data_IF_319508543139
#
_entry.id   IF_319508543139
#
_cell.length_a   1.000
_cell.length_b   1.000
_cell.length_c   1.000
_cell.angle_alpha   90.00
_cell.angle_beta   90.00
_cell.angle_gamma   90.00
#
_symmetry.space_group_name_H-M   'P 1'
#
loop_
_entity.id
_entity.type
_entity.pdbx_description
1 polymer ?
#
# COMPACT_ATOMS: atom_id res chain seq x y z
N UNK A 1 14.26 -16.43 -42.58
CA UNK A 1 13.05 -16.72 -42.68
C UNK A 1 13.01 -18.12 -42.11
N UNK A 2 13.66 -18.20 -40.68
CA UNK A 2 13.86 -19.92 -40.42
C UNK A 2 14.19 -19.72 -38.76
N UNK A 3 13.36 -19.61 -38.02
CA UNK A 3 13.09 -20.23 -36.35
C UNK A 3 11.96 -20.86 -35.91
N UNK A 4 11.39 -21.59 -36.33
CA UNK A 4 10.09 -22.42 -36.20
C UNK A 4 10.62 -23.55 -36.01
N UNK A 5 11.60 -24.27 -36.47
CA UNK A 5 11.86 -25.87 -36.60
C UNK A 5 12.97 -25.98 -35.34
N UNK A 6 13.08 -25.09 -34.78
CA UNK A 6 13.99 -25.79 -32.69
C UNK A 6 13.63 -25.83 -32.08
N UNK A 7 12.02 -25.58 -31.90
CA UNK A 7 11.47 -25.63 -30.35
C UNK A 7 11.07 -27.64 -30.62
N UNK A 8 11.96 -27.69 -29.31
CA UNK A 8 12.08 -29.07 -28.69
C UNK A 8 10.65 -29.30 -27.98
N UNK A 9 10.26 -30.36 -29.27
CA UNK A 9 8.61 -31.00 -28.70
C UNK A 9 8.29 -31.13 -27.22
N UNK A 10 7.15 -30.20 -27.20
CA UNK A 10 6.47 -30.33 -25.52
C UNK A 10 6.88 -31.50 -25.83
N UNK A 11 6.53 -32.76 -24.59
CA UNK A 11 6.57 -33.81 -24.59
C UNK A 11 5.14 -34.63 -24.13
N UNK A 12 4.26 -32.98 -24.19
CA UNK A 12 2.49 -33.24 -23.97
C UNK A 12 1.32 -33.45 -25.35
N UNK A 13 2.09 -33.52 -26.75
CA UNK A 13 1.63 -33.28 -27.69
C UNK A 13 1.25 -34.87 -28.24
N UNK A 14 0.53 -35.27 -27.47
CA UNK A 14 0.30 -37.24 -28.00
C UNK A 14 -0.97 -37.48 -27.23
N UNK A 15 -1.15 -37.61 -26.20
CA UNK A 15 -2.37 -38.24 -25.31
C UNK A 15 -3.81 -36.74 -24.74
N UNK A 16 -4.89 -37.29 -25.54
CA UNK A 16 -5.74 -36.49 -24.70
C UNK A 16 -5.81 -36.34 -22.99
N UNK A 17 -5.30 -34.94 -22.39
CA UNK A 17 -5.01 -34.53 -21.21
C UNK A 17 -6.24 -34.13 -20.65
N UNK A 18 -6.87 -34.66 -19.65
CA UNK A 18 -7.70 -33.99 -18.60
C UNK A 18 -7.20 -33.84 -17.07
N UNK A 19 -8.18 -32.20 -16.30
CA UNK A 19 -8.08 -32.29 -15.19
C UNK A 19 -8.55 -33.36 -14.31
N UNK A 20 -8.38 -33.78 -13.20
CA UNK A 20 -8.54 -34.70 -11.93
C UNK A 20 -9.59 -34.00 -11.21
N UNK A 21 -10.28 -32.60 -11.94
CA UNK A 21 -11.68 -31.95 -11.01
C UNK A 21 -12.56 -32.83 -11.95
N UNK A 22 -13.64 -32.87 -10.75
CA UNK A 22 -15.09 -33.29 -11.87
C UNK A 22 -15.67 -32.92 -12.94
N UNK A 23 -15.39 -31.44 -12.64
CA UNK A 23 -16.04 -30.70 -13.53
C UNK A 23 -15.56 -30.09 -14.77
N UNK A 24 -14.53 -30.90 -15.00
CA UNK A 24 -13.65 -30.62 -16.17
C UNK A 24 -14.77 -31.04 -17.48
N UNK A 25 -15.00 -30.14 -18.51
CA UNK A 25 -15.76 -30.01 -19.60
C UNK A 25 -15.14 -31.07 -20.84
N UNK A 26 -13.82 -31.21 -20.59
CA UNK A 26 -13.34 -32.05 -21.24
C UNK A 26 -13.41 -33.87 -20.83
N UNK A 27 -12.95 -34.18 -19.58
CA UNK A 27 -13.70 -35.12 -18.81
C UNK A 27 -15.01 -35.62 -19.17
N UNK A 28 -15.69 -34.41 -18.65
CA UNK A 28 -17.47 -34.86 -19.41
C UNK A 28 -18.13 -35.33 -20.73
N UNK A 29 -17.32 -34.48 -21.51
CA UNK A 29 -17.41 -35.01 -22.80
C UNK A 29 -16.71 -35.94 -23.46
N UNK A 30 -15.68 -36.28 -22.76
CA UNK A 30 -14.72 -37.88 -23.33
C UNK A 30 -16.04 -38.72 -22.51
N UNK A 31 -16.65 -38.72 -21.81
CA UNK A 31 -17.08 -39.76 -20.66
C UNK A 31 -18.83 -40.03 -21.59
N UNK A 32 -19.42 -38.45 -21.93
CA UNK A 32 -20.51 -38.75 -22.86
C UNK A 32 -20.36 -39.57 -24.63
N UNK A 33 -18.98 -39.73 -24.99
CA UNK A 33 -18.89 -39.74 -26.22
C UNK A 33 -18.12 -41.47 -25.75
N UNK A 34 -17.72 -41.83 -24.90
CA UNK A 34 -17.87 -43.31 -24.40
C UNK A 34 -18.97 -43.86 -24.40
N UNK A 35 -20.26 -42.99 -23.68
CA UNK A 35 -21.40 -43.44 -23.45
C UNK A 35 -21.81 -43.74 -24.93
N UNK A 36 -22.06 -42.89 -25.70
CA UNK A 36 -22.53 -43.07 -27.27
C UNK A 36 -21.94 -44.31 -27.73
N UNK A 37 -21.08 -44.59 -28.06
CA UNK A 37 -20.13 -45.40 -28.39
C UNK A 37 -20.33 -46.79 -27.65
N UNK A 38 -20.84 -46.58 -26.59
CA UNK A 38 -21.51 -48.20 -26.09
C UNK A 38 -22.48 -48.59 -26.36
N UNK A 39 -23.23 -47.69 -26.37
CA UNK A 39 -24.73 -47.53 -27.26
C UNK A 39 -24.62 -47.98 -28.79
N UNK A 40 -23.38 -47.81 -29.21
CA UNK A 40 -23.39 -48.41 -30.64
C UNK A 40 -23.26 -49.66 -30.56
N UNK A 41 -22.96 -50.56 -29.38
CA UNK A 41 -22.57 -52.02 -29.69
C UNK A 41 -20.64 -51.80 -29.22
N UNK A 42 -20.09 -50.94 -28.99
CA UNK A 42 -18.42 -51.13 -28.77
C UNK A 42 -17.83 -50.89 -27.48
N UNK A 43 -17.02 -51.71 -27.12
CA UNK A 43 -16.51 -51.36 -25.69
C UNK A 43 -15.66 -50.74 -25.72
N UNK A 44 -15.01 -49.80 -26.21
CA UNK A 44 -14.05 -48.99 -26.21
C UNK A 44 -14.07 -47.95 -24.75
N UNK A 45 -12.86 -47.88 -24.46
CA UNK A 45 -12.72 -47.17 -23.26
C UNK A 45 -12.05 -45.55 -23.28
N UNK A 46 -12.21 -44.67 -23.27
CA UNK A 46 -10.90 -43.48 -23.82
C UNK A 46 -9.66 -43.78 -22.58
N UNK A 47 -8.84 -43.24 -23.07
CA UNK A 47 -7.26 -43.20 -22.11
C UNK A 47 -7.08 -41.88 -22.47
N UNK A 48 -6.59 -41.44 -21.17
CA UNK A 48 -6.63 -40.24 -21.11
C UNK A 48 -5.67 -40.06 -19.94
N UNK A 49 -4.56 -38.77 -19.67
CA UNK A 49 -3.74 -38.56 -18.61
C UNK A 49 -4.59 -37.20 -17.46
N UNK A 50 -4.22 -37.71 -16.85
CA UNK A 50 -4.98 -37.07 -15.39
C UNK A 50 -3.89 -36.13 -15.31
N UNK A 51 -4.00 -34.59 -15.50
CA UNK A 51 -3.16 -33.90 -14.53
C UNK A 51 -3.61 -33.39 -13.34
N UNK A 52 -3.11 -34.16 -12.12
CA UNK A 52 -3.32 -33.39 -10.51
C UNK A 52 -3.38 -31.35 -10.93
N UNK A 53 -4.11 -30.74 -11.39
CA UNK A 53 -4.15 -29.56 -10.91
C UNK A 53 -3.91 -29.45 -9.37
N UNK A 54 -3.01 -29.18 -8.77
CA UNK A 54 -2.31 -28.61 -7.59
C UNK A 54 -2.90 -27.00 -7.55
N UNK A 55 -4.64 -26.83 -6.74
CA UNK A 55 -4.74 -25.56 -6.48
C UNK A 55 -3.43 -24.68 -6.63
N UNK A 56 -3.49 -23.80 -7.37
CA UNK A 56 -2.54 -22.67 -7.32
C UNK A 56 -2.76 -22.15 -5.89
N UNK A 57 -1.86 -21.28 -5.72
CA UNK A 57 -1.57 -20.81 -4.43
C UNK A 57 -2.59 -19.27 -4.43
N UNK A 58 -2.92 -18.85 -5.92
CA UNK A 58 -4.05 -17.75 -5.79
C UNK A 58 -5.37 -18.53 -5.38
N UNK A 59 -5.88 -19.62 -6.30
CA UNK A 59 -7.14 -20.80 -6.08
C UNK A 59 -7.39 -20.82 -4.24
N UNK A 60 -6.14 -21.01 -3.49
CA UNK A 60 -6.06 -21.30 -2.22
C UNK A 60 -6.09 -19.62 -1.31
N UNK A 61 -5.86 -18.40 -1.49
CA UNK A 61 -5.75 -17.71 -1.17
C UNK A 61 -7.35 -16.96 -1.17
N UNK A 62 -7.97 -17.05 -2.43
CA UNK A 62 -9.05 -17.00 -2.89
C UNK A 62 -10.39 -17.62 -1.89
N UNK A 63 -10.03 -19.25 -1.38
CA UNK A 63 -10.95 -19.70 -0.98
C UNK A 63 -10.37 -19.30 0.76
N UNK A 64 -9.66 -18.96 1.11
CA UNK A 64 -9.49 -18.53 2.49
C UNK A 64 -10.35 -17.40 2.69
N UNK A 65 -10.13 -16.15 1.73
CA UNK A 65 -10.83 -14.97 1.64
C UNK A 65 -11.94 -14.69 1.85
N UNK A 66 -12.87 -16.08 0.98
CA UNK A 66 -14.22 -16.72 1.11
C UNK A 66 -14.29 -16.74 2.00
N UNK A 67 -13.74 -17.62 3.04
CA UNK A 67 -14.11 -18.29 4.38
C UNK A 67 -14.37 -17.45 5.21
N UNK A 68 -13.02 -16.52 5.37
CA UNK A 68 -12.90 -15.00 6.55
C UNK A 68 -14.28 -14.79 6.06
N UNK A 69 -14.43 -13.78 4.92
CA UNK A 69 -15.82 -13.35 4.90
C UNK A 69 -17.22 -13.71 5.15
N UNK A 70 -17.41 -15.38 5.30
CA UNK A 70 -18.19 -15.67 5.10
C UNK A 70 -18.42 -15.80 6.99
N UNK A 71 -17.42 -16.31 7.18
CA UNK A 71 -16.97 -16.17 8.93
C UNK A 71 -17.11 -14.95 9.92
N UNK A 72 -16.34 -13.47 9.07
CA UNK A 72 -16.77 -12.61 9.83
C UNK A 72 -17.09 -11.74 9.36
N UNK A 73 -18.97 -11.54 10.32
CA UNK A 73 -19.77 -10.63 9.74
C UNK A 73 -19.11 -8.92 10.55
N UNK A 74 -19.26 -7.92 9.91
CA UNK A 74 -19.10 -6.84 10.22
C UNK A 74 -18.42 -6.14 11.29
N UNK A 75 -19.35 -6.47 12.33
CA UNK A 75 -19.61 -6.25 13.96
C UNK A 75 -17.99 -6.95 14.61
N UNK A 76 -17.80 -8.56 13.96
CA UNK A 76 -16.52 -8.66 14.63
C UNK A 76 -15.42 -9.16 14.06
N UNK A 77 -15.20 -8.07 13.04
CA UNK A 77 -13.86 -7.55 12.45
C UNK A 77 -13.10 -6.82 12.91
N UNK A 78 -11.72 -6.89 13.35
CA UNK A 78 -10.62 -6.64 13.82
C UNK A 78 -10.75 -4.60 13.54
N UNK A 79 -10.20 -4.01 14.52
CA UNK A 79 -10.27 -2.90 13.56
C UNK A 79 -9.25 -2.60 12.72
N UNK A 80 -8.22 -2.89 12.33
CA UNK A 80 -6.93 -2.93 11.71
C UNK A 80 -8.33 -3.59 10.42
N UNK A 81 -8.88 -4.57 10.22
CA UNK A 81 -9.10 -5.12 9.22
C UNK A 81 -10.04 -3.90 8.74
N UNK A 82 -10.92 -3.04 9.53
CA UNK A 82 -11.64 -2.22 9.38
C UNK A 82 -11.42 -1.13 8.75
N UNK A 83 -9.91 -0.60 8.77
CA UNK A 83 -9.56 0.43 8.17
C UNK A 83 -8.54 0.04 6.87
N UNK A 84 -8.26 -0.94 6.71
CA UNK A 84 -7.64 -1.92 5.73
C UNK A 84 -9.14 -1.97 4.64
N UNK A 85 -10.28 -2.14 4.87
CA UNK A 85 -11.41 -2.17 3.82
C UNK A 85 -11.51 -0.62 3.72
N UNK A 86 -12.01 0.50 4.35
CA UNK A 86 -11.93 1.47 4.24
C UNK A 86 -11.06 2.30 3.11
N UNK A 87 -9.53 1.83 2.99
CA UNK A 87 -8.97 1.89 2.11
C UNK A 87 -9.15 1.05 0.36
N UNK A 88 -10.40 0.63 0.54
CA UNK A 88 -10.48 -0.10 -0.70
C UNK A 88 -10.13 -1.86 -0.90
N UNK A 89 -9.58 -2.17 0.27
CA UNK A 89 -9.16 -4.06 0.43
C UNK A 89 -10.19 -4.84 1.04
N UNK A 90 -9.98 -6.36 0.71
CA UNK A 90 -10.76 -7.39 1.16
C UNK A 90 -9.81 -8.44 1.68
N UNK A 91 -10.66 -9.53 2.45
CA UNK A 91 -9.80 -10.44 2.80
C UNK A 91 -8.88 -11.42 1.58
N UNK A 92 -9.25 -11.51 0.57
CA UNK A 92 -8.85 -11.66 -0.76
C UNK A 92 -7.36 -10.95 -1.04
N UNK A 93 -7.67 -9.71 -1.12
CA UNK A 93 -6.26 -8.23 -1.42
C UNK A 93 -5.14 -8.53 -0.19
N UNK A 94 -5.51 -8.81 0.88
CA UNK A 94 -4.38 -8.58 2.24
C UNK A 94 -3.25 -9.08 1.86
N UNK A 95 -3.00 -10.27 1.63
CA UNK A 95 -2.01 -11.06 1.54
C UNK A 95 -0.87 -10.98 -0.25
N UNK A 96 -1.65 -10.42 -1.19
CA UNK A 96 -1.17 -9.81 -2.26
C UNK A 96 -0.64 -7.76 -1.47
N UNK A 97 -1.22 -7.86 -1.04
CA UNK A 97 -1.11 -5.99 -0.50
C UNK A 97 -0.19 -6.28 0.24
N UNK A 98 0.22 -6.70 1.78
CA UNK A 98 1.08 -7.18 2.15
C UNK A 98 2.24 -7.41 1.60
N UNK A 99 2.75 -8.84 0.24
CA UNK A 99 3.65 -8.50 -0.19
C UNK A 99 3.96 -7.42 -1.04
N UNK A 100 3.14 -7.05 -1.80
CA UNK A 100 3.42 -5.52 -2.26
C UNK A 100 4.09 -4.35 -1.50
N UNK A 101 3.72 -4.18 0.06
CA UNK A 101 4.23 -3.45 0.61
C UNK A 101 5.78 -3.97 0.84
N UNK A 102 6.10 -5.68 0.91
CA UNK A 102 7.47 -5.35 1.40
C UNK A 102 8.29 -5.38 0.11
N UNK A 103 7.72 -5.93 -0.40
CA UNK A 103 8.51 -5.16 -2.05
C UNK A 103 8.72 -4.18 -2.51
N UNK A 104 8.16 -3.23 -1.46
CA UNK A 104 8.25 -1.53 -1.77
C UNK A 104 9.03 -1.21 -1.18
N UNK A 105 9.00 -1.78 0.81
CA UNK A 105 10.39 -1.52 1.25
C UNK A 105 11.55 -1.82 0.71
N UNK A 106 12.00 -3.21 0.32
CA UNK A 106 12.85 -4.02 -0.77
C UNK A 106 13.30 -2.98 -1.51
N UNK A 107 12.95 -2.58 -2.14
CA UNK A 107 12.95 -1.45 -3.60
C UNK A 107 13.81 0.06 -2.53
N UNK A 108 12.95 0.68 -1.88
CA UNK A 108 13.63 1.62 -1.18
C UNK A 108 15.08 1.33 -0.73
N UNK A 109 15.18 0.10 0.30
CA UNK A 109 16.17 0.11 0.99
C UNK A 109 17.36 -0.12 -0.41
N UNK A 110 16.96 -1.47 -1.55
CA UNK A 110 18.10 -1.15 -2.65
C UNK A 110 18.41 0.06 -3.10
N UNK A 111 17.43 0.90 -3.69
CA UNK A 111 17.74 2.23 -3.78
C UNK A 111 18.63 2.98 -3.28
N UNK A 112 18.50 3.11 -1.62
CA UNK A 112 19.15 3.65 -0.92
C UNK A 112 21.03 3.26 -0.66
N UNK A 113 20.91 1.59 -1.03
CA UNK A 113 22.12 1.17 -0.57
C UNK A 113 23.45 1.06 -2.19
N UNK A 114 21.79 1.74 -3.86
CA UNK A 114 23.05 1.46 -4.36
C UNK A 114 23.38 3.18 -4.84
N UNK A 115 22.36 4.30 -4.06
CA UNK A 115 22.98 5.27 -4.12
C UNK A 115 24.18 5.87 -3.24
N UNK A 116 24.75 4.84 -2.47
CA UNK A 116 25.58 5.45 -1.70
C UNK A 116 26.94 5.76 -2.47
N UNK A 117 27.54 6.93 -2.08
CA UNK A 117 28.74 7.34 -2.30
C UNK A 117 27.95 8.58 -3.38
N UNK A 118 26.90 8.68 -3.92
CA UNK A 118 25.84 10.18 -4.41
C UNK A 118 26.04 11.18 -3.13
N UNK A 119 25.98 12.68 -4.19
CA UNK A 119 25.41 13.66 -3.23
C UNK A 119 24.41 13.56 -2.94
N UNK A 120 23.76 13.79 -1.54
CA UNK A 120 22.44 13.64 -0.80
C UNK A 120 21.46 14.25 -1.29
N UNK A 121 21.68 15.64 -2.58
CA UNK A 121 20.79 16.18 -2.91
C UNK A 121 20.44 15.05 -3.89
N UNK A 122 21.03 14.81 -4.93
CA UNK A 122 20.63 13.41 -5.54
C UNK A 122 20.20 12.40 -5.04
N UNK A 123 20.77 11.75 -4.11
CA UNK A 123 19.56 10.79 -2.72
C UNK A 123 18.37 11.68 -2.50
N UNK A 124 17.97 12.58 -2.35
CA UNK A 124 16.88 13.08 -1.94
C UNK A 124 16.16 13.26 -3.30
N UNK A 125 16.28 13.66 -4.23
CA UNK A 125 15.80 13.71 -5.19
C UNK A 125 15.29 11.99 -5.82
N UNK A 126 15.80 10.85 -5.55
CA UNK A 126 15.79 9.78 -5.64
C UNK A 126 14.43 9.18 -4.56
N UNK A 127 14.58 9.83 -3.59
CA UNK A 127 13.43 8.95 -2.61
C UNK A 127 12.26 10.02 -2.92
N UNK A 128 12.30 11.34 -3.50
CA UNK A 128 11.55 11.98 -3.59
C UNK A 128 10.40 11.18 -5.01
N UNK A 129 11.39 11.04 -5.85
CA UNK A 129 10.91 10.36 -6.87
C UNK A 129 10.01 8.79 -6.61
N UNK A 130 10.61 8.11 -5.60
CA UNK A 130 10.20 6.86 -5.43
C UNK A 130 8.86 7.08 -4.42
N UNK A 131 8.74 7.95 -3.53
CA UNK A 131 7.70 8.73 -2.76
C UNK A 131 6.39 8.64 -3.59
N UNK A 132 6.46 9.76 -4.75
CA UNK A 132 6.05 10.12 -6.12
C UNK A 132 5.26 8.86 -6.76
N UNK A 133 6.47 7.76 -7.12
CA UNK A 133 5.70 6.44 -7.56
C UNK A 133 4.79 5.64 -7.04
N UNK A 134 5.28 5.63 -5.80
CA UNK A 134 4.21 4.96 -4.48
C UNK A 134 3.37 5.37 -4.66
N UNK A 135 2.73 6.75 -4.29
CA UNK A 135 1.50 7.54 -4.15
C UNK A 135 0.90 7.15 -4.91
N UNK A 136 1.01 6.76 -6.33
CA UNK A 136 0.26 6.05 -7.40
C UNK A 136 -0.06 4.74 -7.35
N UNK A 137 0.16 4.15 -6.49
CA UNK A 137 0.05 2.78 -6.13
C UNK A 137 -1.36 2.73 -5.78
N UNK A 138 -2.50 1.66 -5.23
CA UNK A 138 -3.35 1.66 -4.47
C UNK A 138 -3.27 1.80 -2.82
N UNK A 139 -3.86 3.02 -2.41
CA UNK A 139 -3.55 3.86 -0.89
C UNK A 139 -3.27 2.49 0.10
N UNK A 140 -4.09 0.90 0.32
CA UNK A 140 -4.06 0.14 1.08
C UNK A 140 -2.15 -0.40 1.26
N UNK A 141 -2.14 -0.91 -0.03
CA UNK A 141 -0.18 -0.94 -0.16
C UNK A 141 0.59 0.20 0.48
N UNK A 142 -0.02 1.50 0.12
CA UNK A 142 0.97 2.45 0.73
C UNK A 142 1.04 2.74 2.63
N UNK A 143 -0.09 2.44 2.79
CA UNK A 143 -0.56 2.28 4.04
C UNK A 143 0.20 0.94 4.85
N UNK A 144 0.19 -0.45 4.36
CA UNK A 144 1.36 -1.34 5.11
C UNK A 144 2.78 -1.06 4.56
N UNK A 145 3.11 -0.42 3.45
CA UNK A 145 4.46 -0.22 3.44
C UNK A 145 4.81 1.11 4.61
N UNK A 146 4.30 2.31 4.54
CA UNK A 146 4.75 3.07 6.10
C UNK A 146 4.40 2.40 7.13
N UNK A 147 3.38 1.88 7.25
CA UNK A 147 3.59 1.09 9.12
C UNK A 147 5.49 0.11 8.89
N UNK A 148 5.56 -0.51 7.94
CA UNK A 148 6.44 -1.12 7.63
C UNK A 148 7.98 -0.65 7.98
N UNK A 149 8.07 0.98 7.57
CA UNK A 149 8.88 2.06 7.34
C UNK A 149 9.05 2.44 8.81
N UNK A 150 7.73 2.66 9.65
CA UNK A 150 7.68 3.59 10.73
C UNK A 150 8.38 2.33 11.49
N UNK A 151 7.94 1.16 11.80
CA UNK A 151 8.56 -0.04 12.29
C UNK A 151 9.46 0.29 12.24
N UNK A 152 10.46 0.07 11.29
CA UNK A 152 11.99 -0.10 11.15
C UNK A 152 12.43 1.12 11.64
N UNK A 153 12.35 2.19 11.75
CA UNK A 153 13.23 3.90 11.98
C UNK A 153 12.50 4.08 13.33
N UNK A 154 11.59 3.43 14.30
CA UNK A 154 11.19 3.43 15.74
C UNK A 154 11.35 2.39 16.27
N UNK A 155 12.02 1.31 15.91
CA UNK A 155 12.40 -0.02 16.57
C UNK A 155 13.21 0.07 17.82
N UNK A 156 13.80 0.60 17.99
CA UNK A 156 14.62 0.76 19.12
C UNK A 156 13.47 1.87 20.59
N UNK A 157 12.96 2.65 19.95
CA UNK A 157 12.04 3.24 21.11
C UNK A 157 11.11 2.47 21.23
N UNK A 158 10.33 1.56 20.66
CA UNK A 158 9.16 0.50 20.53
C UNK A 158 9.80 -0.27 21.96
N UNK A 159 8.88 -0.47 23.71
CA UNK A 159 9.31 -1.68 24.19
C UNK A 159 8.49 -2.26 23.50
N UNK A 160 8.79 -3.97 23.49
CA UNK A 160 7.61 -4.99 22.75
C UNK A 160 7.69 -4.99 21.41
N UNK A 161 8.17 -6.09 20.74
CA UNK A 161 8.78 -6.53 19.97
C UNK A 161 7.13 -7.24 19.21
N UNK A 162 6.91 -7.42 17.94
CA UNK A 162 5.95 -8.09 16.93
C UNK A 162 4.56 -7.65 16.72
N UNK A 163 4.27 -6.25 17.19
CA UNK A 163 3.17 -5.98 16.67
C UNK A 163 3.09 -4.60 15.65
N UNK A 164 2.19 -4.81 14.82
CA UNK A 164 1.99 -3.92 14.31
C UNK A 164 1.41 -2.56 15.01
N UNK A 165 1.96 -1.89 15.36
CA UNK A 165 1.60 -1.10 16.54
C UNK A 165 0.57 0.22 15.53
N UNK A 166 -0.49 0.67 15.96
CA UNK A 166 -1.22 2.17 15.44
C UNK A 166 -0.24 3.08 15.51
N UNK A 167 -0.05 3.70 14.03
CA UNK A 167 0.41 5.11 13.47
C UNK A 167 -0.41 6.24 13.12
N UNK A 168 0.03 7.10 12.29
CA UNK A 168 -0.36 8.72 12.22
C UNK A 168 -1.33 8.00 10.80
N UNK A 169 -0.69 6.91 9.68
CA UNK A 169 -1.48 6.67 8.83
C UNK A 169 -2.23 5.44 9.23
N UNK A 170 -2.70 5.62 10.59
CA UNK A 170 -4.10 4.60 10.79
C UNK A 170 -5.52 5.33 11.21
N UNK A 171 -4.78 6.91 11.79
CA UNK A 171 -5.27 7.92 12.13
C UNK A 171 -6.36 8.44 10.20
N UNK A 172 -5.49 8.55 9.45
CA UNK A 172 -5.42 8.80 7.94
C UNK A 172 -6.31 8.21 7.43
N UNK A 173 -5.93 6.72 7.45
CA UNK A 173 -7.32 5.84 7.31
C UNK A 173 -8.39 5.53 7.66
N UNK A 174 -8.65 5.99 9.06
CA UNK A 174 -9.63 6.40 9.57
C UNK A 174 -10.44 6.96 9.10
N UNK A 175 -9.83 8.27 8.74
CA UNK A 175 -10.88 9.65 8.00
C UNK A 175 -10.30 9.51 6.70
N UNK A 176 -10.20 8.67 5.41
CA UNK A 176 -10.12 8.64 4.24
C UNK A 176 -11.06 9.03 3.74
N UNK A 177 -12.49 8.87 4.42
CA UNK A 177 -13.67 9.47 3.58
C UNK A 177 -13.78 10.60 3.34
N UNK A 178 -13.13 11.48 3.95
CA UNK A 178 -13.20 13.36 3.90
C UNK A 178 -11.95 14.01 3.39
N UNK A 179 -10.97 12.97 2.91
CA UNK A 179 -9.93 12.99 1.90
C UNK A 179 -10.08 12.84 0.78
N UNK A 180 -10.01 13.84 -0.40
CA UNK A 180 -9.67 13.41 -1.72
C UNK A 180 -8.74 12.58 -1.85
N UNK A 181 -9.47 11.18 -2.66
CA UNK A 181 -8.89 10.21 -2.95
C UNK A 181 -7.24 9.80 -3.75
N UNK A 182 -6.81 10.84 -4.24
CA UNK A 182 -5.48 11.19 -4.42
C UNK A 182 -4.57 11.38 -3.30
N UNK A 183 -5.07 11.94 -2.56
CA UNK A 183 -4.65 12.84 -1.54
C UNK A 183 -3.85 12.10 -0.28
N UNK A 184 -5.16 11.02 -0.13
CA UNK A 184 -4.67 10.37 1.36
C UNK A 184 -3.30 9.65 0.92
N UNK A 185 -2.51 8.97 -0.33
CA UNK A 185 -1.33 8.44 -0.16
C UNK A 185 -0.22 9.68 0.56
N UNK A 186 -0.59 10.86 -0.29
CA UNK A 186 0.26 11.70 -0.10
C UNK A 186 0.56 12.16 1.26
N UNK A 187 -0.98 12.30 2.29
CA UNK A 187 -1.04 12.48 3.42
C UNK A 187 -0.46 11.48 4.30
N UNK A 188 -0.52 10.34 3.72
CA UNK A 188 -0.09 9.15 5.03
C UNK A 188 1.52 9.50 4.32
N UNK A 189 2.15 9.46 3.86
CA UNK A 189 3.63 9.94 3.66
C UNK A 189 3.91 10.98 4.22
N UNK A 190 3.42 11.59 4.28
CA UNK A 190 3.60 13.48 4.62
C UNK A 190 3.25 13.20 6.83
N UNK A 191 2.30 12.60 6.79
CA UNK A 191 2.45 12.18 8.77
C UNK A 191 3.20 11.54 9.27
N UNK A 192 3.71 10.14 8.62
CA UNK A 192 4.61 9.17 8.97
C UNK A 192 5.74 9.51 9.14
N UNK A 193 6.56 10.20 7.85
CA UNK A 193 7.95 11.04 7.56
C UNK A 193 8.13 12.29 9.11
N UNK A 194 6.92 13.00 8.99
CA UNK A 194 6.75 13.82 9.91
C UNK A 194 7.12 12.90 11.31
N UNK A 195 6.17 12.39 11.84
CA UNK A 195 6.35 11.81 13.10
C UNK A 195 7.77 11.33 13.10
N UNK A 196 8.35 10.37 11.91
CA UNK A 196 10.00 9.52 12.18
C UNK A 196 10.94 10.82 12.31
N UNK A 197 11.12 11.87 11.86
CA UNK A 197 11.64 13.01 11.88
C UNK A 197 11.70 13.80 13.40
N UNK A 198 10.29 13.82 13.89
CA UNK A 198 10.20 14.35 15.32
C UNK A 198 10.84 13.29 16.18
N UNK A 199 10.68 12.04 16.09
CA UNK A 199 11.17 11.20 16.93
C UNK A 199 12.92 10.96 16.99
N UNK A 200 13.26 11.55 15.81
CA UNK A 200 15.04 11.79 15.80
C UNK A 200 15.33 12.62 16.09
N UNK A 201 14.63 13.76 16.34
CA UNK A 201 15.17 15.20 16.98
C UNK A 201 14.14 15.49 18.21
N UNK A 202 14.24 14.64 19.48
CA UNK A 202 13.50 15.12 20.49
C UNK A 202 13.41 16.26 21.03
N UNK A 203 14.70 17.10 20.21
CA UNK A 203 15.13 18.83 21.17
C UNK A 203 13.60 19.62 20.40
N UNK A 204 13.03 19.05 19.32
CA UNK A 204 12.08 20.00 18.81
C UNK A 204 11.09 20.09 19.50
N UNK A 205 10.74 21.11 20.08
CA UNK A 205 9.32 21.90 20.79
C UNK A 205 8.54 22.00 18.97
N UNK A 206 7.43 21.36 18.85
CA UNK A 206 6.24 22.28 17.93
C UNK A 206 6.31 23.35 18.35
N UNK A 207 5.86 24.19 19.38
CA UNK A 207 5.21 25.45 20.14
C UNK A 207 6.63 25.87 20.81
N UNK A 208 7.87 26.29 20.17
CA UNK A 208 8.73 26.86 21.05
C UNK A 208 8.23 28.22 21.34
N UNK A 209 8.69 28.73 22.80
CA UNK A 209 8.73 30.13 23.08
C UNK A 209 9.46 30.92 22.37
N UNK A 210 8.96 31.72 21.45
CA UNK A 210 9.83 32.83 20.67
C UNK A 210 10.55 33.84 21.66
N UNK A 211 11.81 33.38 21.98
CA UNK A 211 12.81 34.19 23.05
C UNK A 211 13.63 35.03 22.22
N UNK A 212 13.62 36.14 22.08
CA UNK A 212 14.09 37.24 20.94
C UNK A 212 15.25 37.42 21.35
N UNK A 213 16.15 36.51 22.11
CA UNK A 213 17.68 36.84 22.45
C UNK A 213 18.12 35.80 21.66
N UNK A 214 18.06 34.90 20.64
CA UNK A 214 18.71 33.59 19.99
C UNK A 214 18.52 33.19 18.13
N UNK A 215 18.81 34.25 17.80
CA UNK A 215 17.85 34.38 16.36
C UNK A 215 18.83 33.67 15.45
N UNK A 216 19.94 32.44 15.80
CA UNK A 216 20.23 31.93 14.87
C UNK A 216 19.80 30.58 15.13
N UNK A 217 19.41 30.03 16.26
CA UNK A 217 18.62 28.62 16.74
C UNK A 217 17.06 28.81 16.49
N UNK A 218 16.59 30.35 16.68
CA UNK A 218 15.12 30.24 16.15
C UNK A 218 15.22 30.55 14.50
N UNK A 219 16.31 30.71 13.82
CA UNK A 219 15.74 30.72 12.55
C UNK A 219 16.19 29.34 12.01
N UNK A 220 17.23 28.05 12.35
CA UNK A 220 16.96 27.04 12.37
C UNK A 220 16.07 26.45 12.87
N UNK A 221 15.50 26.09 13.55
CA UNK A 221 14.53 25.78 14.51
C UNK A 221 13.03 25.72 13.54
N UNK A 222 12.30 27.50 12.77
CA UNK A 222 11.67 27.93 11.84
C UNK A 222 11.73 27.37 10.34
N UNK A 223 12.98 27.04 10.33
CA UNK A 223 13.15 26.44 8.90
C UNK A 223 12.69 24.92 8.96
N UNK A 224 12.71 24.31 10.60
CA UNK A 224 12.49 23.06 10.55
C UNK A 224 11.26 22.28 10.92
N UNK A 225 10.50 24.02 11.45
CA UNK A 225 9.28 23.97 11.43
C UNK A 225 8.50 24.15 10.31
N UNK A 226 9.19 24.91 9.04
CA UNK A 226 8.41 25.17 7.84
C UNK A 226 8.71 23.68 7.46
N UNK A 227 9.57 23.58 7.33
CA UNK A 227 9.96 21.94 6.46
C UNK A 227 8.86 20.78 7.19
N UNK A 228 9.03 20.28 8.09
CA UNK A 228 8.01 19.86 9.17
C UNK A 228 5.97 20.00 8.88
N UNK A 229 6.10 21.50 9.05
CA UNK A 229 4.69 21.41 8.80
C UNK A 229 3.94 21.89 7.26
N UNK A 230 5.22 22.15 6.60
CA UNK A 230 4.64 22.93 5.11
C UNK A 230 6.05 21.90 4.07
N UNK A 231 6.14 20.73 4.12
CA UNK A 231 7.06 19.98 3.11
C UNK A 231 6.30 19.75 2.16
N UNK A 232 6.28 18.64 1.09
CA UNK A 232 5.55 18.56 0.08
C UNK A 232 4.22 17.63 0.30
N UNK A 233 3.67 17.62 1.29
CA UNK A 233 2.45 17.71 1.76
C UNK A 233 1.17 18.99 1.54
N UNK A 234 2.14 20.14 1.33
CA UNK A 234 1.60 21.36 1.06
C UNK A 234 0.68 21.99 1.99
N UNK A 235 0.56 23.71 1.88
CA UNK A 235 -0.21 24.27 2.36
C UNK A 235 -1.56 23.59 2.74
N UNK A 236 -2.10 24.41 3.73
CA UNK A 236 -3.76 24.11 4.29
C UNK A 236 -4.58 24.24 3.22
N UNK A 237 -4.01 25.01 2.23
CA UNK A 237 -5.07 25.07 0.80
C UNK A 237 -4.69 24.02 0.06
N UNK A 238 -3.89 22.99 0.02
CA UNK A 238 -3.35 21.80 -0.95
C UNK A 238 -3.76 20.64 0.33
N UNK A 239 -4.25 20.60 1.64
CA UNK A 239 -4.16 19.83 2.50
C UNK A 239 -4.98 18.32 1.97
N UNK A 240 -5.87 18.15 0.74
CA UNK A 240 -6.64 17.92 0.13
C UNK A 240 -8.02 17.20 0.96
N UNK A 241 -8.52 18.27 1.87
CA UNK A 241 -9.68 17.97 2.61
C UNK A 241 -10.42 19.51 1.97
N UNK A 242 -11.61 19.37 1.79
CA UNK A 242 -12.17 20.53 0.49
C UNK A 242 -12.82 21.54 1.85
N UNK A 243 -13.05 21.17 2.84
CA UNK A 243 -13.70 21.81 3.37
C UNK A 243 -12.81 22.67 4.46
N UNK A 244 -11.41 22.11 4.90
CA UNK A 244 -10.54 23.12 5.59
C UNK A 244 -9.77 24.48 4.29
N UNK A 245 -9.77 23.43 3.19
CA UNK A 245 -9.68 24.32 1.91
C UNK A 245 -10.16 25.50 1.58
N UNK A 246 -11.43 24.86 1.63
CA UNK A 246 -12.16 26.55 1.38
C UNK A 246 -12.28 26.97 2.44
N UNK A 247 -12.51 26.95 4.27
CA UNK A 247 -12.18 27.94 4.62
C UNK A 247 -10.91 28.71 5.11
N UNK A 248 -10.23 27.85 4.70
CA UNK A 248 -8.25 28.95 4.95
C UNK A 248 -8.57 29.62 3.55
N UNK A 249 -9.34 29.77 2.78
CA UNK A 249 -9.77 30.85 1.69
C UNK A 249 -10.85 31.93 2.09
N UNK A 250 -11.63 31.51 3.05
CA UNK A 250 -12.86 32.45 3.09
C UNK A 250 -12.44 33.15 4.51
N UNK A 251 -11.52 32.74 5.41
CA UNK A 251 -11.44 33.82 6.77
C UNK A 251 -10.64 35.35 6.71
N UNK A 252 -12.10 35.90 5.93
CA UNK A 252 -12.31 37.20 6.78
C UNK A 252 -12.35 37.07 8.47
N UNK A 253 -11.40 36.69 9.20
CA UNK A 253 -11.77 36.68 10.48
C UNK A 253 -10.33 37.16 11.25
N UNK A 254 -11.36 38.23 12.55
CA UNK A 254 -10.35 38.91 13.25
C UNK A 254 -9.39 38.94 14.02
N UNK A 255 -8.29 39.40 14.08
CA UNK A 255 -6.94 39.25 14.34
C UNK A 255 -6.71 38.79 15.86
N UNK A 256 -7.23 38.31 16.29
CA UNK A 256 -7.44 37.85 17.88
C UNK A 256 -7.38 36.70 18.48
N UNK A 257 -7.12 35.40 17.35
CA UNK A 257 -7.34 35.06 18.03
C UNK A 257 -5.97 33.54 17.47
N UNK A 258 -5.31 34.23 16.61
CA UNK A 258 -4.20 33.31 16.27
C UNK A 258 -2.28 34.26 16.26
N UNK A 259 -1.87 33.82 17.69
CA UNK A 259 -0.34 34.53 17.32
C UNK A 259 0.11 34.08 16.07
N UNK A 260 1.28 35.16 15.89
CA UNK A 260 2.22 35.12 14.87
C UNK A 260 2.87 34.19 14.05
N UNK A 261 3.13 32.64 13.68
CA UNK A 261 3.59 31.89 13.64
C UNK A 261 2.56 31.51 12.15
N UNK A 262 3.32 32.47 10.90
CA UNK A 262 3.23 31.72 9.75
C UNK A 262 2.31 30.91 9.02
N UNK A 263 0.70 31.42 9.48
CA UNK A 263 -0.12 30.74 8.66
C UNK A 263 -0.05 32.03 6.99
N UNK A 264 0.58 31.16 5.92
CA UNK A 264 0.82 32.06 4.57
C UNK A 264 -0.96 31.39 4.20
N UNK A 265 -1.48 32.65 4.23
CA UNK A 265 -2.69 32.84 3.72
C UNK A 265 -3.07 32.44 1.97
N UNK A 266 -3.74 31.88 2.17
CA UNK A 266 -3.93 31.03 0.24
C UNK A 266 -4.22 32.29 -0.13
N UNK A 267 -3.08 33.72 -0.80
CA UNK A 267 -3.14 34.61 -1.52
C UNK A 267 -2.45 34.15 -2.91
N UNK A 268 -2.55 34.58 -3.80
CA UNK A 268 -2.16 34.00 -5.74
C UNK A 268 -0.35 34.06 -5.53
#
# INVERSE_FOLDING_TARGET
>A
MESYLSALPRAESGFKTVSSKPDDRRLIFLQKLEHVVQQMGSNVIAVYHTINNTATNEERDEQVARMMELNNPPEERTEHMQLYMRLGGSYATVVKDLEQARNMLNMRIKFDVWSTGLNERLRNDIRENIRRIFSQLPVRRVWYYLKQVRNMALRDRSVEGSVIFDGPEDLIAGVSQAIRSEDIARLMFAVVLNQISLANHPDFELYPEINSQDLLSSLYRSKQIAFIAFSSAGSICDCGIDEIERQATDSELPQDVFNPLLIKRCYD
#
